data_IF_165459981467
#
_entry.id   IF_165459981467
#
_cell.length_a   1.000
_cell.length_b   1.000
_cell.length_c   1.000
_cell.angle_alpha   90.00
_cell.angle_beta   90.00
_cell.angle_gamma   90.00
#
_symmetry.space_group_name_H-M   'P 1'
#
loop_
_entity.id
_entity.type
_entity.pdbx_description
1 polymer ?
#
# COMPACT_ATOMS: atom_id res chain seq x y z
N UNK A 1 -3.92 4.45 42.00
CA UNK A 1 -3.03 3.22 41.53
C UNK A 1 -4.54 2.77 40.66
N UNK A 2 -3.77 2.35 39.27
CA UNK A 2 -5.20 1.80 38.83
C UNK A 2 -4.69 0.06 39.28
N UNK A 3 -5.59 -0.79 39.50
CA UNK A 3 -5.63 -2.37 40.25
C UNK A 3 -5.36 -2.51 38.74
N UNK A 4 -4.62 -3.65 38.71
CA UNK A 4 -4.09 -4.79 37.48
C UNK A 4 -5.59 -5.15 36.67
N UNK A 5 -6.58 -5.70 37.66
CA UNK A 5 -8.15 -5.62 37.04
C UNK A 5 -8.25 -4.95 35.99
N UNK A 6 -8.46 -3.62 36.31
CA UNK A 6 -8.51 -2.75 35.79
C UNK A 6 -7.87 -2.29 34.27
N UNK A 7 -6.59 -2.65 34.48
CA UNK A 7 -6.07 -2.76 33.16
C UNK A 7 -6.34 -4.17 32.77
N UNK A 8 -6.64 -5.11 33.11
CA UNK A 8 -7.19 -6.51 32.35
C UNK A 8 -8.11 -6.09 31.84
N UNK A 9 -9.19 -5.78 32.37
CA UNK A 9 -10.73 -5.12 31.84
C UNK A 9 -10.59 -4.57 30.55
N UNK A 10 -9.89 -3.14 31.00
CA UNK A 10 -9.71 -2.21 29.53
C UNK A 10 -8.82 -2.95 28.18
N UNK A 11 -7.65 -4.20 28.65
CA UNK A 11 -7.29 -4.50 27.40
C UNK A 11 -8.28 -5.88 26.74
N UNK A 12 -9.37 -6.59 27.80
CA UNK A 12 -10.37 -7.16 26.83
C UNK A 12 -10.88 -6.76 25.90
N UNK A 13 -11.35 -5.52 25.83
CA UNK A 13 -12.27 -4.69 24.20
C UNK A 13 -11.18 -4.82 23.05
N UNK A 14 -10.05 -4.18 23.46
CA UNK A 14 -9.17 -4.14 22.06
C UNK A 14 -8.82 -5.09 21.50
N UNK A 15 -8.56 -6.24 22.34
CA UNK A 15 -7.87 -7.52 22.29
C UNK A 15 -9.13 -8.39 21.26
N UNK A 16 -10.49 -8.15 21.58
CA UNK A 16 -11.40 -8.85 21.32
C UNK A 16 -11.89 -8.41 19.70
N UNK A 17 -12.07 -6.83 19.66
CA UNK A 17 -11.79 -6.09 18.64
C UNK A 17 -10.78 -6.49 17.28
N UNK A 18 -9.70 -6.96 18.29
CA UNK A 18 -8.44 -7.19 17.15
C UNK A 18 -9.00 -9.09 16.31
N UNK A 19 -9.61 -9.50 17.42
CA UNK A 19 -9.43 -11.04 17.34
C UNK A 19 -10.84 -10.99 16.07
N UNK A 20 -11.72 -10.19 16.33
CA UNK A 20 -13.20 -10.34 15.55
C UNK A 20 -12.65 -9.77 13.84
N UNK A 21 -11.76 -8.28 14.24
CA UNK A 21 -11.17 -8.11 12.92
C UNK A 21 -10.50 -9.11 11.88
N UNK A 22 -9.41 -9.84 12.65
CA UNK A 22 -9.29 -10.63 11.98
C UNK A 22 -9.49 -12.03 11.63
N UNK A 23 -10.64 -12.85 12.34
CA UNK A 23 -11.70 -13.68 12.01
C UNK A 23 -12.29 -13.18 10.52
N UNK A 24 -13.02 -11.86 10.97
CA UNK A 24 -13.60 -11.26 9.40
C UNK A 24 -13.13 -11.39 8.11
N UNK A 25 -11.80 -10.54 8.52
CA UNK A 25 -10.92 -10.64 7.06
C UNK A 25 -10.77 -12.12 6.63
N UNK A 26 -10.17 -13.50 7.40
CA UNK A 26 -9.90 -14.79 7.12
C UNK A 26 -11.56 -15.27 6.39
N UNK A 27 -12.46 -15.01 6.86
CA UNK A 27 -13.90 -15.43 6.76
C UNK A 27 -14.23 -14.20 5.13
N UNK A 28 -13.84 -13.53 4.88
CA UNK A 28 -14.03 -12.87 3.70
C UNK A 28 -13.31 -13.18 2.70
N UNK A 29 -12.26 -13.43 2.96
CA UNK A 29 -10.33 -14.27 1.88
C UNK A 29 -11.32 -15.20 1.86
N UNK A 30 -11.83 -16.22 2.38
CA UNK A 30 -12.98 -17.46 1.64
C UNK A 30 -13.34 -17.39 0.98
N UNK A 31 -14.40 -16.22 0.95
CA UNK A 31 -15.37 -16.37 -0.13
C UNK A 31 -15.13 -15.41 -0.99
N UNK A 32 -13.88 -14.40 -1.03
CA UNK A 32 -13.20 -13.44 -2.06
C UNK A 32 -11.88 -13.93 -2.61
N UNK A 33 -11.61 -15.02 -2.85
CA UNK A 33 -10.10 -15.47 -2.88
C UNK A 33 -9.24 -14.63 -4.14
N UNK A 34 -10.35 -13.68 -5.26
CA UNK A 34 -9.76 -13.17 -5.73
C UNK A 34 -9.57 -11.22 -5.72
N UNK A 35 -10.03 -11.08 -4.44
CA UNK A 35 -9.47 -10.09 -3.88
C UNK A 35 -8.32 -9.77 -3.99
N UNK A 36 -7.95 -8.59 -4.74
CA UNK A 36 -6.45 -7.83 -4.31
C UNK A 36 -6.35 -6.94 -3.94
N UNK A 37 -5.30 -6.70 -3.03
CA UNK A 37 -4.65 -4.79 -2.80
C UNK A 37 -3.29 -5.25 -3.72
N UNK A 38 -3.39 -4.00 -4.02
CA UNK A 38 -1.98 -4.05 -5.25
C UNK A 38 -1.35 -2.70 -5.17
N UNK A 39 -0.09 -2.68 -5.49
CA UNK A 39 0.86 -1.37 -5.85
C UNK A 39 1.03 -1.19 -7.36
N UNK A 40 0.96 -0.35 -8.12
CA UNK A 40 1.32 -0.30 -9.29
C UNK A 40 2.15 1.06 -9.58
N UNK A 41 2.85 1.15 -10.68
CA UNK A 41 3.88 2.48 -10.73
C UNK A 41 3.59 3.13 -12.52
N UNK A 42 3.43 4.02 -12.49
CA UNK A 42 3.81 5.04 -13.41
C UNK A 42 5.23 5.49 -13.62
N UNK A 43 6.15 5.47 -14.79
CA UNK A 43 7.39 6.00 -14.82
C UNK A 43 7.10 7.40 -15.60
N UNK A 44 6.19 7.26 -16.21
CA UNK A 44 6.59 8.82 -17.17
C UNK A 44 6.09 9.98 -16.00
N UNK A 45 5.61 9.91 -14.77
CA UNK A 45 5.19 10.98 -13.66
C UNK A 45 5.46 10.53 -12.60
N UNK A 46 6.25 9.53 -12.49
CA UNK A 46 6.18 8.87 -11.19
C UNK A 46 5.18 8.38 -10.09
N UNK A 47 4.50 8.24 -10.81
CA UNK A 47 2.92 8.52 -9.76
C UNK A 47 2.70 6.38 -9.13
N UNK A 48 2.88 6.69 -7.95
CA UNK A 48 2.35 5.30 -7.52
C UNK A 48 0.73 5.16 -6.87
N UNK A 49 -0.17 4.07 -7.81
CA UNK A 49 -1.01 3.71 -6.89
C UNK A 49 -0.95 2.47 -6.54
N UNK A 50 -1.98 3.11 -4.73
CA UNK A 50 -2.25 2.27 -3.79
C UNK A 50 -3.47 1.80 -4.50
N UNK A 51 -3.91 0.49 -4.62
CA UNK A 51 -5.41 -0.14 -5.41
C UNK A 51 -5.97 -1.17 -4.41
N UNK A 52 -7.03 -1.56 -4.55
CA UNK A 52 -7.97 -2.62 -4.08
C UNK A 52 -8.81 -2.85 -5.29
N UNK A 53 -9.05 -3.94 -5.68
CA UNK A 53 -9.87 -5.03 -6.38
C UNK A 53 -10.30 -6.20 -6.03
N UNK A 54 -11.45 -6.21 -6.44
CA UNK A 54 -12.63 -7.65 -5.95
C UNK A 54 -11.99 -8.69 -6.79
N UNK A 55 -11.23 -8.61 -7.84
CA UNK A 55 -10.82 -9.40 -8.58
C UNK A 55 -9.94 -8.80 -9.65
N UNK A 56 -8.35 -9.00 -9.69
CA UNK A 56 -7.82 -8.10 -10.27
C UNK A 56 -7.68 -8.97 -11.65
N UNK A 57 -8.40 -9.21 -12.19
CA UNK A 57 -8.24 -9.72 -13.60
C UNK A 57 -7.56 -8.98 -14.48
N UNK A 58 -7.39 -9.93 -16.03
CA UNK A 58 -6.72 -9.21 -17.33
C UNK A 58 -7.89 -8.07 -18.06
N UNK A 59 -8.64 -7.50 -17.72
CA UNK A 59 -9.35 -5.73 -18.06
C UNK A 59 -9.05 -5.36 -16.93
N UNK A 60 -9.29 -5.63 -15.33
CA UNK A 60 -8.56 -4.60 -14.57
C UNK A 60 -6.95 -4.14 -15.03
N UNK A 61 -6.01 -5.61 -14.99
CA UNK A 61 -4.23 -4.94 -15.24
C UNK A 61 -4.23 -4.51 -16.76
N UNK A 62 -5.15 -4.57 -18.08
CA UNK A 62 -5.29 -3.65 -19.03
C UNK A 62 -5.68 -2.25 -18.81
N UNK A 63 -6.42 -2.23 -17.97
CA UNK A 63 -6.45 -0.91 -18.16
C UNK A 63 -5.33 0.00 -16.81
N UNK A 64 -4.68 -0.71 -16.16
CA UNK A 64 -3.68 -0.04 -16.28
C UNK A 64 -2.36 0.19 -16.43
N UNK A 65 -2.42 -0.77 -17.72
CA UNK A 65 -1.16 -1.11 -18.45
C UNK A 65 -1.62 0.38 -19.77
N UNK A 66 -3.08 0.31 -20.12
CA UNK A 66 -3.87 1.38 -21.26
C UNK A 66 -3.50 3.18 -20.34
N UNK A 67 -2.70 2.96 -19.09
CA UNK A 67 -3.18 4.53 -18.26
C UNK A 67 -1.17 4.68 -17.85
N UNK A 68 -0.69 3.59 -18.51
CA UNK A 68 0.72 3.37 -18.18
C UNK A 68 1.44 2.68 -16.62
N UNK A 69 0.58 2.34 -16.05
CA UNK A 69 0.75 1.98 -14.55
C UNK A 69 0.94 0.35 -14.89
N UNK A 70 2.52 -0.07 -14.25
CA UNK A 70 2.97 -1.14 -14.48
C UNK A 70 2.35 -1.94 -12.97
N UNK A 71 1.90 -3.26 -12.98
CA UNK A 71 1.80 -3.46 -11.56
C UNK A 71 3.40 -4.31 -10.98
N UNK A 72 3.52 -4.09 -9.64
CA UNK A 72 4.80 -4.08 -9.25
C UNK A 72 4.44 -5.01 -8.11
N UNK A 73 3.07 -5.57 -6.87
CA UNK A 73 3.37 -6.13 -6.46
C UNK A 73 1.77 -6.30 -5.93
N UNK A 74 1.21 -7.63 -5.42
CA UNK A 74 -0.09 -7.51 -5.25
C UNK A 74 -0.11 -9.04 -3.78
N UNK A 75 -0.98 -8.94 -3.68
CA UNK A 75 -1.75 -10.19 -2.13
C UNK A 75 -3.19 -10.22 -2.07
N UNK A 76 -3.78 -11.22 -1.25
CA UNK A 76 -4.89 -11.34 -0.78
C UNK A 76 -5.09 -10.33 -0.06
N UNK A 77 -5.94 -9.64 -0.04
CA UNK A 77 -6.56 -8.60 0.60
C UNK A 77 -8.08 -7.69 0.65
N UNK A 78 -8.35 -6.95 1.39
CA UNK A 78 -9.37 -6.86 1.46
C UNK A 78 -9.80 -5.04 1.53
N UNK A 79 -10.97 -4.52 0.76
CA UNK A 79 -11.38 -2.73 0.83
C UNK A 79 -11.21 -2.39 2.12
N UNK A 80 -11.31 -3.03 3.12
CA UNK A 80 -10.76 -2.11 4.52
C UNK A 80 -9.53 -2.21 4.88
N UNK A 81 -8.31 -3.46 4.61
CA UNK A 81 -7.21 -2.98 4.48
C UNK A 81 -6.44 -1.77 3.84
N UNK A 82 -7.39 -1.77 2.48
CA UNK A 82 -6.66 -0.39 1.11
C UNK A 82 -7.40 0.69 2.16
N UNK A 83 -8.46 0.76 2.48
CA UNK A 83 -8.73 2.19 3.39
C UNK A 83 -8.19 2.99 4.64
N UNK A 84 -7.75 1.63 5.39
CA UNK A 84 -6.79 2.22 6.79
C UNK A 84 -5.88 2.23 5.99
N UNK A 85 -5.25 1.77 5.23
CA UNK A 85 -3.24 2.16 4.66
C UNK A 85 -3.63 3.77 3.93
N UNK A 86 -5.08 3.99 3.43
CA UNK A 86 -5.13 5.49 2.74
C UNK A 86 -4.58 6.29 3.74
N UNK A 87 -5.73 6.26 4.93
CA UNK A 87 -5.94 6.95 5.95
C UNK A 87 -4.45 6.90 6.78
N UNK A 88 -4.07 5.78 6.99
CA UNK A 88 -2.76 5.83 7.53
C UNK A 88 -1.43 6.67 7.00
N UNK A 89 -1.58 6.89 5.84
CA UNK A 89 -0.51 7.22 4.56
C UNK A 89 -0.88 8.51 4.82
N UNK A 90 -1.98 9.30 4.66
CA UNK A 90 -2.90 10.70 4.88
C UNK A 90 -2.19 11.30 6.32
N UNK A 91 -1.84 10.19 7.03
CA UNK A 91 -2.25 10.54 8.85
C UNK A 91 -0.43 10.78 9.27
N UNK A 92 0.75 10.01 7.86
CA UNK A 92 2.16 10.49 8.36
C UNK A 92 2.28 11.36 7.00
N UNK A 93 1.62 12.32 6.42
CA UNK A 93 1.48 13.25 5.88
C UNK A 93 2.12 12.98 4.03
N UNK A 94 1.35 11.97 3.52
CA UNK A 94 1.59 12.18 2.11
C UNK A 94 0.59 12.34 1.70
N UNK A 95 0.32 13.17 0.83
CA UNK A 95 -1.29 13.86 0.36
C UNK A 95 -1.25 13.14 -1.35
N UNK A 96 -2.21 12.84 -1.39
CA UNK A 96 -2.51 12.09 -2.92
C UNK A 96 -2.90 12.91 -4.10
N UNK A 97 -1.58 13.25 -5.15
CA UNK A 97 -1.49 13.98 -5.91
C UNK A 97 -2.80 14.14 -7.49
N UNK A 98 -3.83 12.96 -7.63
CA UNK A 98 -4.63 12.74 -8.64
C UNK A 98 -5.80 12.16 -8.18
N UNK A 99 -5.93 11.58 -7.19
CA UNK A 99 -7.27 11.36 -6.20
C UNK A 99 -6.92 10.58 -5.16
N UNK A 100 -7.64 10.06 -4.76
CA UNK A 100 -7.24 8.67 -3.44
C UNK A 100 -6.63 7.59 -4.20
N UNK A 101 -5.85 7.21 -3.36
CA UNK A 101 -4.86 6.17 -4.05
C UNK A 101 -3.59 6.42 -4.70
N UNK A 102 -3.42 7.66 -5.18
CA UNK A 102 -2.37 8.20 -6.23
C UNK A 102 -1.58 8.82 -5.28
N UNK A 103 -0.14 8.71 -5.55
CA UNK A 103 0.52 9.26 -4.34
C UNK A 103 1.91 9.39 -5.59
N UNK A 104 3.05 10.53 -5.19
CA UNK A 104 4.11 10.46 -5.90
C UNK A 104 5.42 9.52 -4.99
N UNK A 105 6.13 8.97 -5.63
CA UNK A 105 6.81 7.65 -5.36
C UNK A 105 8.07 8.53 -4.72
N UNK A 106 8.07 8.31 -3.77
CA UNK A 106 8.95 8.35 -2.77
C UNK A 106 10.42 7.19 -2.08
N UNK A 107 11.43 6.92 -1.73
CA UNK A 107 11.54 6.08 -0.94
C UNK A 107 11.08 6.20 0.76
N UNK A 108 10.79 7.17 0.93
CA UNK A 108 10.10 7.37 2.44
C UNK A 108 8.85 6.82 2.41
N UNK A 109 8.04 7.07 0.96
CA UNK A 109 7.05 6.36 1.19
C UNK A 109 6.62 4.86 1.09
N UNK A 110 7.78 4.67 0.08
CA UNK A 110 7.86 2.43 0.21
C UNK A 110 8.84 2.60 1.48
N UNK A 111 9.14 2.60 1.93
CA UNK A 111 9.77 2.61 3.25
C UNK A 111 8.70 2.34 4.35
N UNK A 112 7.51 3.00 4.29
CA UNK A 112 5.93 3.01 4.87
C UNK A 112 5.55 2.42 4.62
N UNK A 113 5.33 1.78 3.18
CA UNK A 113 4.09 0.75 3.07
C UNK A 113 4.91 -0.49 2.98
N UNK A 114 6.00 -0.62 2.93
CA UNK A 114 7.10 -1.86 3.08
C UNK A 114 6.75 -2.46 4.31
N UNK A 115 7.13 -1.44 5.95
CA UNK A 115 6.88 -1.29 6.81
C UNK A 115 5.38 -1.47 7.77
N UNK A 116 4.56 -1.36 7.02
CA UNK A 116 3.08 -1.70 6.89
C UNK A 116 2.81 -3.01 6.37
N UNK A 117 3.81 -3.77 5.88
CA UNK A 117 3.10 -4.94 4.86
C UNK A 117 2.53 -4.99 3.73
N UNK A 118 2.46 -3.72 3.22
CA UNK A 118 2.42 -3.34 2.06
C UNK A 118 2.37 -3.92 0.58
N UNK A 119 2.06 -4.95 -0.34
CA UNK A 119 2.38 -5.51 -1.26
C UNK A 119 2.97 -4.34 -2.30
N UNK A 120 4.85 -4.43 -2.11
CA UNK A 120 5.26 -3.37 -3.06
C UNK A 120 6.31 -4.06 -4.15
N UNK A 121 6.56 -5.21 -4.05
CA UNK A 121 7.63 -6.22 -4.82
C UNK A 121 9.19 -5.25 -5.41
N UNK A 122 9.39 -5.18 -6.29
CA UNK A 122 10.64 -4.63 -6.34
C UNK A 122 10.58 -3.23 -6.90
N UNK A 123 10.01 -2.74 -6.27
CA UNK A 123 9.97 -1.18 -6.61
C UNK A 123 10.74 -0.22 -5.88
N UNK A 124 11.09 -0.74 -4.52
CA UNK A 124 12.30 -0.33 -4.06
C UNK A 124 13.40 0.13 -4.79
N UNK A 125 14.02 -1.47 -5.53
CA UNK A 125 15.01 -1.41 -6.31
C UNK A 125 15.12 -0.71 -7.66
N UNK A 126 14.23 0.02 -7.88
CA UNK A 126 13.87 0.95 -9.27
C UNK A 126 14.33 2.14 -9.00
N UNK A 127 13.23 2.69 -7.61
CA UNK A 127 13.61 4.05 -7.61
C UNK A 127 14.50 4.35 -6.74
N UNK A 128 15.22 3.02 -6.01
CA UNK A 128 16.58 3.32 -5.75
C UNK A 128 17.78 3.40 -7.42
N UNK A 129 17.69 3.16 -7.95
CA UNK A 129 18.74 3.01 -9.54
C UNK A 129 18.30 4.40 -9.94
N UNK A 130 16.41 5.02 -10.08
CA UNK A 130 16.47 6.41 -10.63
C UNK A 130 17.19 7.61 -9.73
N UNK A 131 17.41 7.35 -8.35
CA UNK A 131 18.21 8.42 -7.55
C UNK A 131 19.70 8.95 -7.46
N UNK A 132 19.96 7.34 -8.33
CA UNK A 132 21.83 7.13 -8.76
C UNK A 132 22.37 7.88 -9.79
N UNK A 133 21.24 8.91 -11.00
CA UNK A 133 21.67 9.49 -11.68
C UNK A 133 21.73 10.88 -12.06
N UNK A 134 22.62 11.25 -11.22
CA UNK A 134 23.01 12.77 -11.05
C UNK A 134 24.50 12.88 -10.66
N UNK A 135 25.26 12.80 -12.04
CA UNK A 135 26.43 13.53 -12.28
C UNK A 135 27.35 12.98 -13.19
N UNK A 136 27.38 12.80 -14.01
CA UNK A 136 28.28 13.24 -15.47
C UNK A 136 27.99 13.82 -16.81
N UNK A 137 28.22 15.60 -16.06
CA UNK A 137 28.22 16.41 -16.75
C UNK A 137 29.73 16.91 -16.72
N UNK A 138 30.79 16.72 -17.15
CA UNK A 138 32.26 17.00 -16.93
C UNK A 138 31.75 17.64 -18.60
N UNK A 139 31.64 19.18 -18.41
CA UNK A 139 32.32 20.10 -18.95
C UNK A 139 33.27 20.12 -20.25
N UNK A 140 33.40 19.55 -21.63
CA UNK A 140 34.37 19.53 -22.16
C UNK A 140 34.19 21.21 -22.70
N UNK A 141 35.45 22.26 -22.28
CA UNK A 141 36.02 23.17 -23.38
C UNK A 141 36.51 24.15 -22.47
#
# INVERSE_FOLDING_TARGET
MVSLEAMEQALVAPCMESVIAVTERYQYLEEHRQARVFTAYREMDHTLRIGFAEELNREQRQLLDDRGFVLFGEREGTQREHRLLLMTVEEIGFSSTYGAGYFTASKQLLGHLRNLGWPIGELQTLINRSSGSKDSSIHPC
#
